data_IF_375409753977
#
_entry.id   IF_375409753977
#
_cell.length_a   1.000
_cell.length_b   1.000
_cell.length_c   1.000
_cell.angle_alpha   90.00
_cell.angle_beta   90.00
_cell.angle_gamma   90.00
#
_symmetry.space_group_name_H-M   'P 1'
#
loop_
_entity.id
_entity.type
_entity.pdbx_description
1 polymer ?
#
# COMPACT_ATOMS: atom_id res chain seq x y z
N UNK A 1 -8.94 -5.73 14.53
CA UNK A 1 -8.29 -4.36 14.31
C UNK A 1 -6.85 -4.58 15.12
N UNK A 2 -6.06 -4.78 14.24
CA UNK A 2 -4.79 -4.48 14.68
C UNK A 2 -4.62 -3.99 15.90
N UNK A 3 -4.05 -4.26 17.15
CA UNK A 3 -3.94 -3.16 18.18
C UNK A 3 -2.64 -2.23 17.81
N UNK A 4 -1.58 -2.35 16.69
CA UNK A 4 -0.78 -2.20 16.67
C UNK A 4 -0.78 -0.90 15.84
N UNK A 5 -1.98 -0.44 15.00
CA UNK A 5 -2.17 0.39 14.44
C UNK A 5 -1.73 1.73 14.86
N UNK A 6 -2.06 2.24 16.18
CA UNK A 6 -2.07 3.47 16.52
C UNK A 6 -0.39 3.84 16.38
N UNK A 7 0.65 3.03 16.36
CA UNK A 7 1.87 3.34 16.02
C UNK A 7 2.48 3.97 14.34
N UNK A 8 1.00 3.61 13.86
CA UNK A 8 1.44 4.51 11.93
C UNK A 8 1.14 5.25 12.01
N UNK A 9 0.13 6.47 12.84
CA UNK A 9 0.00 7.75 12.34
C UNK A 9 0.91 8.33 13.28
N UNK A 10 1.35 7.69 14.15
CA UNK A 10 2.45 8.68 15.27
C UNK A 10 3.71 8.70 14.01
N UNK A 11 4.17 7.65 13.96
CA UNK A 11 5.53 7.37 12.62
C UNK A 11 5.24 8.52 11.26
N UNK A 12 3.83 8.82 10.63
CA UNK A 12 3.75 9.17 9.79
C UNK A 12 3.41 10.67 10.24
N UNK A 13 3.23 11.41 11.07
CA UNK A 13 3.33 12.68 11.63
C UNK A 13 4.30 13.36 12.25
N UNK A 14 5.67 12.26 12.82
CA UNK A 14 6.43 12.48 12.70
C UNK A 14 7.99 12.56 11.65
N UNK A 15 7.38 11.84 10.59
CA UNK A 15 8.11 12.40 9.10
C UNK A 15 7.37 13.10 8.38
N UNK A 16 6.55 13.76 8.52
CA UNK A 16 6.04 14.69 8.21
C UNK A 16 6.95 16.13 7.88
N UNK A 17 6.60 16.54 6.93
CA UNK A 17 7.48 17.84 7.03
C UNK A 17 6.75 19.00 8.01
N UNK A 18 5.64 19.20 7.73
CA UNK A 18 4.69 19.89 8.32
C UNK A 18 3.65 19.41 9.11
N UNK A 19 3.01 19.83 10.04
CA UNK A 19 1.87 19.71 10.62
C UNK A 19 0.68 19.22 10.10
N UNK A 20 0.76 17.64 9.78
CA UNK A 20 -0.21 16.96 9.51
C UNK A 20 -1.61 16.30 10.38
N UNK A 21 -2.64 16.55 9.74
CA UNK A 21 -4.03 16.10 10.55
C UNK A 21 -4.66 15.17 9.96
N UNK A 22 -4.11 13.79 10.13
CA UNK A 22 -4.89 12.58 10.18
C UNK A 22 -5.87 11.75 10.87
N UNK A 23 -7.29 12.13 9.54
CA UNK A 23 -8.20 11.99 9.96
C UNK A 23 -8.80 10.21 10.18
N UNK A 24 -9.75 9.88 10.74
CA UNK A 24 -9.96 8.35 10.88
C UNK A 24 -10.21 7.46 10.12
N UNK A 25 -10.81 8.48 8.29
CA UNK A 25 -10.78 7.65 7.23
C UNK A 25 -9.38 7.50 6.60
N UNK A 26 -8.29 8.20 6.60
CA UNK A 26 -7.38 8.32 6.15
C UNK A 26 -6.48 7.82 7.05
N UNK A 27 -6.54 7.36 8.15
CA UNK A 27 -6.10 6.60 9.17
C UNK A 27 -6.19 5.16 8.37
N UNK A 28 -7.49 4.79 8.84
CA UNK A 28 -7.67 3.34 8.04
C UNK A 28 -6.93 2.83 6.91
N UNK A 29 -7.29 3.56 5.58
CA UNK A 29 -6.63 3.57 4.55
C UNK A 29 -5.33 3.30 4.46
N UNK A 30 -4.37 4.28 5.07
CA UNK A 30 -3.41 3.78 5.27
C UNK A 30 -2.91 2.80 5.80
N UNK A 31 -3.86 2.05 6.53
CA UNK A 31 -3.38 0.99 7.63
C UNK A 31 -3.28 -0.25 6.31
N UNK A 32 -4.43 0.28 5.81
CA UNK A 32 -5.15 -0.91 4.62
C UNK A 32 -3.82 -1.08 4.01
N UNK A 33 -3.54 -0.04 3.26
CA UNK A 33 -2.24 0.00 1.96
C UNK A 33 -1.48 -0.22 3.19
N UNK A 34 -0.93 -0.01 4.00
CA UNK A 34 0.13 -0.91 4.96
C UNK A 34 0.04 -2.12 4.62
N UNK A 35 -0.54 -2.93 5.33
CA UNK A 35 -1.46 -4.32 4.99
C UNK A 35 -1.13 -5.19 3.68
N UNK A 36 -1.59 -4.33 2.90
CA UNK A 36 -1.54 -4.96 1.59
C UNK A 36 -0.46 -5.11 1.00
N UNK A 37 0.56 -4.10 1.00
CA UNK A 37 1.82 -3.72 0.89
C UNK A 37 2.71 -4.76 1.30
N UNK A 38 2.84 -5.07 3.16
CA UNK A 38 3.27 -5.93 3.82
C UNK A 38 2.91 -7.58 3.32
N UNK A 39 1.78 -7.43 2.93
CA UNK A 39 1.28 -9.12 2.34
C UNK A 39 1.68 -8.87 1.16
N UNK A 40 2.05 -8.33 0.40
CA UNK A 40 2.48 -8.91 -0.92
C UNK A 40 3.75 -8.76 -1.26
N UNK A 41 4.63 -7.93 -0.13
CA UNK A 41 6.02 -8.06 0.23
C UNK A 41 6.19 -9.40 0.56
N UNK A 42 5.63 -9.79 1.51
CA UNK A 42 5.84 -11.37 2.40
C UNK A 42 5.88 -12.69 1.44
N UNK A 43 4.85 -12.26 0.28
CA UNK A 43 4.38 -13.75 -0.80
C UNK A 43 5.80 -13.54 -1.39
N UNK A 44 5.95 -12.46 -2.04
CA UNK A 44 7.18 -12.54 -3.11
C UNK A 44 8.50 -13.17 -2.19
N UNK A 45 8.73 -12.62 -0.98
CA UNK A 45 9.98 -13.06 -0.21
C UNK A 45 9.59 -14.23 0.52
N UNK A 46 8.47 -14.95 0.32
CA UNK A 46 8.16 -16.23 0.58
C UNK A 46 8.60 -17.03 -0.61
N UNK A 47 7.94 -16.83 -1.82
CA UNK A 47 8.50 -17.34 -3.16
C UNK A 47 9.96 -17.65 -3.69
N UNK A 48 10.74 -16.18 -2.96
CA UNK A 48 12.04 -16.30 -3.44
C UNK A 48 12.93 -17.31 -2.41
N UNK A 49 12.63 -17.38 -1.07
CA UNK A 49 12.67 -18.83 0.08
C UNK A 49 12.33 -19.68 -0.64
N UNK A 50 11.71 -19.85 -1.19
CA UNK A 50 11.08 -21.53 -1.54
C UNK A 50 12.09 -21.57 -2.81
N UNK A 51 12.58 -20.97 -3.63
CA UNK A 51 13.42 -21.08 -4.56
C UNK A 51 14.69 -21.23 -4.25
N UNK A 52 14.90 -20.33 -3.05
CA UNK A 52 16.04 -21.06 -2.52
C UNK A 52 16.22 -22.69 -1.83
N UNK A 53 15.35 -23.11 -1.10
CA UNK A 53 14.85 -24.46 -1.04
C UNK A 53 14.97 -23.96 0.76
N UNK A 54 14.88 -22.53 1.38
CA UNK A 54 14.64 -22.29 2.81
C UNK A 54 14.01 -22.37 3.41
N UNK A 55 13.60 -22.93 4.17
CA UNK A 55 12.62 -22.70 5.31
C UNK A 55 12.74 -21.94 5.90
N UNK A 56 12.74 -20.51 5.71
CA UNK A 56 12.60 -19.42 6.62
C UNK A 56 12.85 -18.13 5.75
N UNK A 57 11.94 -17.21 5.56
CA UNK A 57 12.12 -16.25 5.30
C UNK A 57 13.80 -15.26 5.77
N UNK A 58 14.04 -14.60 5.23
CA UNK A 58 15.46 -13.80 5.46
C UNK A 58 15.94 -12.74 5.24
N UNK A 59 16.69 -12.09 5.76
CA UNK A 59 16.50 -10.72 5.34
C UNK A 59 17.06 -10.32 3.69
N UNK A 60 17.86 -11.30 2.66
CA UNK A 60 18.23 -11.24 2.02
C UNK A 60 17.59 -11.46 0.88
N UNK A 61 16.49 -12.95 1.45
CA UNK A 61 15.34 -12.69 0.09
C UNK A 61 14.40 -11.36 0.25
N UNK A 62 14.36 -10.47 1.10
CA UNK A 62 13.57 -9.61 1.01
C UNK A 62 14.11 -8.35 0.53
N UNK A 63 15.83 -8.02 0.84
CA UNK A 63 16.44 -7.59 -0.14
C UNK A 63 16.33 -7.39 -1.67
N UNK A 64 16.26 -8.94 -2.08
CA UNK A 64 16.13 -9.41 -3.10
C UNK A 64 14.64 -8.87 -3.87
N UNK A 65 13.59 -8.96 -3.35
CA UNK A 65 12.22 -8.53 -3.71
C UNK A 65 11.86 -6.49 -3.62
N UNK A 66 12.73 -6.14 -2.16
CA UNK A 66 12.63 -4.99 -2.09
C UNK A 66 13.01 -4.29 -2.69
N UNK A 67 13.80 -4.26 -4.44
CA UNK A 67 14.05 -3.82 -4.97
C UNK A 67 12.78 -3.09 -6.34
N UNK A 68 12.37 -1.77 -5.49
CA UNK A 68 12.01 -0.22 -6.06
C UNK A 68 10.72 -0.90 -6.93
N UNK A 69 9.30 -0.95 -6.56
CA UNK A 69 8.50 -0.15 -6.96
C UNK A 69 8.55 0.83 -7.98
N UNK A 70 9.67 0.80 -8.78
CA UNK A 70 10.12 1.88 -9.74
C UNK A 70 9.13 1.67 -10.92
N UNK A 71 8.89 0.18 -11.14
CA UNK A 71 7.70 -0.17 -12.40
C UNK A 71 5.92 -0.37 -11.93
N UNK A 72 5.90 0.29 -11.02
CA UNK A 72 4.61 -0.33 -10.93
C UNK A 72 3.55 1.44 -10.32
N UNK A 73 4.41 2.24 -10.42
CA UNK A 73 4.47 3.75 -10.35
C UNK A 73 3.88 4.09 -12.33
N UNK A 74 4.89 3.09 -12.91
CA UNK A 74 4.31 3.05 -14.32
C UNK A 74 2.93 2.27 -14.88
N UNK A 75 2.74 1.10 -14.11
CA UNK A 75 1.27 0.86 -14.12
C UNK A 75 0.57 1.07 -13.35
N UNK A 76 0.42 1.70 -12.45
CA UNK A 76 -1.05 2.21 -11.43
C UNK A 76 -1.39 3.21 -12.17
N UNK A 77 -0.38 4.43 -12.96
CA UNK A 77 -0.92 5.67 -13.42
C UNK A 77 -2.13 5.30 -14.87
N UNK A 78 -2.31 4.05 -15.20
CA UNK A 78 -3.36 3.90 -16.05
C UNK A 78 -4.78 3.09 -15.58
N UNK A 79 -4.41 2.45 -14.62
CA UNK A 79 -5.62 1.54 -14.12
C UNK A 79 -6.13 2.52 -13.07
N UNK A 80 -5.56 3.66 -12.65
CA UNK A 80 -6.46 4.68 -11.88
C UNK A 80 -7.19 6.24 -12.44
N UNK A 81 -7.02 6.29 -14.18
CA UNK A 81 -7.35 7.17 -14.35
C UNK A 81 -8.78 6.62 -15.23
N UNK A 82 -9.21 5.41 -14.79
CA UNK A 82 -10.46 4.72 -15.31
C UNK A 82 -11.70 4.37 -14.81
N UNK A 83 -11.69 5.08 -13.11
CA UNK A 83 -12.62 5.18 -12.38
C UNK A 83 -13.33 6.24 -12.87
N UNK A 84 -14.28 5.70 -13.92
CA UNK A 84 -15.07 7.21 -13.99
C UNK A 84 -16.63 6.53 -13.27
N UNK A 85 -16.76 7.75 -12.29
CA UNK A 85 -17.78 7.48 -11.43
C UNK A 85 -19.14 7.31 -12.00
N UNK A 86 -20.29 5.90 -12.55
CA UNK A 86 -21.34 5.58 -12.59
C UNK A 86 -22.18 6.21 -12.10
N UNK A 87 -22.48 7.25 -12.25
CA UNK A 87 -24.13 7.28 -11.76
C UNK A 87 -24.41 8.97 -11.54
N UNK A 88 -25.56 9.96 -11.64
CA UNK A 88 -26.73 9.24 -12.40
C UNK A 88 -28.09 10.30 -12.73
N UNK A 89 -28.52 10.03 -13.88
CA UNK A 89 -29.56 10.86 -14.50
C UNK A 89 -30.01 12.26 -14.62
N UNK A 90 -30.31 12.13 -15.83
CA UNK A 90 -31.44 13.62 -16.30
C UNK A 90 -31.66 14.79 -15.20
N UNK A 91 -31.05 15.68 -15.93
CA UNK A 91 -32.02 16.92 -16.12
C UNK A 91 -31.82 18.28 -16.70
N UNK A 92 -32.35 18.47 -17.72
CA UNK A 92 -32.35 20.46 -18.26
C UNK A 92 -31.77 20.17 -19.80
N UNK A 93 -32.47 19.67 -20.58
CA UNK A 93 -32.46 20.58 -21.79
C UNK A 93 -33.55 21.66 -21.49
N UNK A 94 -33.16 22.78 -22.09
CA UNK A 94 -33.71 23.49 -23.31
C UNK A 94 -33.46 23.26 -25.11
#
# INVERSE_FOLDING_TARGET
>A
MLKKAHKLKSIITTKAKTNINVRPTSEAMIELLTLMFLSNLAEEAKAKAFEEKSATIRAHHLKAVSKVVELSLGLWSSTLLTFEPLAPALLFSP
#
